data_IF_343842441248
#
_entry.id   IF_343842441248
#
_cell.length_a   1.000
_cell.length_b   1.000
_cell.length_c   1.000
_cell.angle_alpha   90.00
_cell.angle_beta   90.00
_cell.angle_gamma   90.00
#
_symmetry.space_group_name_H-M   'P 1'
#
loop_
_entity.id
_entity.type
_entity.pdbx_description
1 polymer ?
#
# COMPACT_ATOMS: atom_id res chain seq x y z
N UNK A 1 5.59 12.36 -2.08
CA UNK A 1 6.26 11.43 -1.84
C UNK A 1 6.12 10.96 -0.75
N UNK A 2 5.22 9.94 0.64
CA UNK A 2 5.53 9.63 1.78
C UNK A 2 6.95 8.89 1.58
N UNK A 3 7.87 8.58 2.53
CA UNK A 3 8.83 8.26 2.62
C UNK A 3 9.00 6.68 2.71
N UNK A 4 7.87 6.21 2.99
CA UNK A 4 7.28 5.18 3.33
C UNK A 4 7.01 4.19 2.09
N UNK A 5 6.28 5.08 1.11
CA UNK A 5 5.36 4.24 -0.11
C UNK A 5 6.89 4.25 -1.15
N UNK A 6 7.74 5.06 -1.30
CA UNK A 6 8.86 5.51 -1.66
C UNK A 6 10.00 4.13 -1.32
N UNK A 7 10.13 3.73 -0.52
CA UNK A 7 10.69 2.25 0.61
C UNK A 7 10.04 1.21 0.03
N UNK A 8 8.57 1.10 0.09
CA UNK A 8 7.82 -0.04 -0.53
C UNK A 8 8.26 -0.37 -2.46
N UNK A 9 8.15 0.92 -2.81
CA UNK A 9 8.51 0.90 -4.20
C UNK A 9 9.81 0.28 -4.23
N UNK A 10 11.27 0.78 -3.71
CA UNK A 10 12.77 0.47 -3.92
C UNK A 10 12.36 -1.10 -3.98
N UNK A 11 11.18 -1.31 -3.00
CA UNK A 11 11.46 -3.56 -2.75
C UNK A 11 10.86 -4.36 -3.47
N UNK A 12 9.69 -3.50 -4.03
CA UNK A 12 9.35 -3.83 -5.55
C UNK A 12 10.16 -3.92 -6.85
N UNK A 13 10.66 -3.04 -6.70
CA UNK A 13 11.75 -3.05 -8.17
C UNK A 13 12.50 -4.03 -8.37
N UNK A 14 12.98 -4.52 -7.26
CA UNK A 14 13.85 -5.27 -7.11
C UNK A 14 13.63 -6.95 -7.05
N UNK A 15 12.46 -7.41 -7.14
CA UNK A 15 11.73 -8.61 -7.62
C UNK A 15 12.29 -9.54 -7.01
N UNK A 16 12.24 -9.65 -5.55
CA UNK A 16 12.79 -10.53 -4.71
C UNK A 16 14.45 -10.73 -4.32
N UNK A 17 14.77 -9.07 -4.99
CA UNK A 17 16.59 -9.19 -4.71
C UNK A 17 16.99 -8.55 -3.39
N UNK A 18 17.58 -8.73 -2.76
CA UNK A 18 18.01 -8.12 -1.46
C UNK A 18 18.51 -6.82 -1.77
N UNK A 19 17.68 -5.92 -0.92
CA UNK A 19 17.98 -4.19 -0.69
C UNK A 19 18.80 -3.98 0.19
N UNK A 20 20.22 -3.34 0.26
CA UNK A 20 21.08 -2.89 1.05
C UNK A 20 19.99 -2.10 2.24
N UNK A 21 20.06 -1.99 3.17
CA UNK A 21 19.68 -1.01 4.18
C UNK A 21 20.56 0.28 3.68
N UNK A 22 21.97 0.16 3.71
CA UNK A 22 22.53 1.89 3.62
C UNK A 22 22.20 2.23 2.19
N UNK A 23 22.04 1.40 1.09
CA UNK A 23 21.22 2.45 -0.37
C UNK A 23 20.00 3.09 0.27
N UNK A 24 18.91 2.52 1.09
CA UNK A 24 17.49 2.97 1.51
C UNK A 24 17.66 4.38 2.13
N UNK A 25 18.74 4.09 3.35
CA UNK A 25 18.84 5.37 3.75
C UNK A 25 19.82 6.66 3.47
N UNK A 26 20.71 6.49 2.05
CA UNK A 26 21.08 7.58 1.37
C UNK A 26 19.96 7.87 0.28
N UNK A 27 19.50 6.98 -0.18
CA UNK A 27 18.44 7.18 -1.35
C UNK A 27 16.78 7.93 -1.11
N UNK A 28 16.80 7.50 0.70
CA UNK A 28 15.40 8.04 0.82
C UNK A 28 15.91 9.16 1.90
N UNK A 29 17.11 9.53 2.14
CA UNK A 29 17.09 10.57 3.21
C UNK A 29 17.19 10.57 4.29
N UNK A 30 17.05 9.00 5.05
CA UNK A 30 16.54 8.42 6.13
C UNK A 30 18.06 7.62 6.99
N UNK A 31 17.84 7.32 8.22
CA UNK A 31 18.93 7.13 9.23
C UNK A 31 18.66 5.45 9.20
N UNK A 32 19.04 4.65 9.09
CA UNK A 32 19.16 3.20 9.29
C UNK A 32 18.09 2.93 10.16
N UNK A 33 18.11 3.00 11.19
CA UNK A 33 17.14 3.28 12.55
C UNK A 33 15.50 3.69 11.80
N UNK A 34 15.66 4.86 11.15
CA UNK A 34 13.85 5.15 10.83
C UNK A 34 13.45 4.53 9.25
N UNK A 35 14.46 3.55 8.60
CA UNK A 35 14.42 2.64 7.76
C UNK A 35 14.06 1.54 8.02
N UNK A 36 14.43 0.98 9.48
CA UNK A 36 13.83 0.08 9.83
C UNK A 36 12.80 0.31 10.84
N UNK A 37 11.90 1.36 11.06
CA UNK A 37 11.31 1.68 11.85
C UNK A 37 10.06 1.33 10.65
N UNK A 38 10.06 1.47 9.45
CA UNK A 38 9.50 1.96 8.11
C UNK A 38 8.76 0.32 7.66
N UNK A 39 10.00 -0.36 7.95
CA UNK A 39 10.21 -1.93 7.30
C UNK A 39 9.22 -2.92 8.67
N UNK A 40 8.94 -2.47 9.92
CA UNK A 40 8.19 -2.86 10.72
C UNK A 40 7.20 -2.73 9.99
N UNK A 41 6.97 -1.38 10.13
CA UNK A 41 5.23 -1.06 9.52
C UNK A 41 5.10 -1.53 8.17
N UNK A 42 5.83 -1.98 7.90
CA UNK A 42 5.35 -2.90 6.61
C UNK A 42 5.12 -4.03 6.37
N UNK A 43 5.40 -4.71 7.49
CA UNK A 43 5.33 -5.93 7.88
C UNK A 43 4.12 -6.43 8.87
N UNK A 44 3.66 -5.37 9.46
CA UNK A 44 2.21 -4.95 10.19
C UNK A 44 1.38 -4.91 9.67
N UNK A 45 1.32 -4.53 8.14
CA UNK A 45 0.97 -4.35 7.37
C UNK A 45 -0.02 -5.78 6.32
N UNK A 46 1.41 -6.70 6.78
CA UNK A 46 1.11 -7.88 5.66
C UNK A 46 2.22 -8.21 5.00
N UNK A 47 2.66 -7.45 4.90
CA UNK A 47 4.01 -7.60 3.69
C UNK A 47 5.13 -8.62 4.13
N UNK A 48 5.54 -9.26 3.12
CA UNK A 48 6.89 -10.54 3.83
C UNK A 48 7.79 -9.62 3.40
N UNK A 49 8.62 -9.27 4.12
CA UNK A 49 9.82 -8.57 4.27
C UNK A 49 11.01 -9.73 4.93
N UNK A 50 11.85 -10.02 4.49
CA UNK A 50 13.25 -10.56 5.09
C UNK A 50 13.98 -9.75 5.46
N UNK A 51 14.53 -9.89 6.28
CA UNK A 51 16.01 -9.11 7.11
C UNK A 51 17.22 -9.91 7.45
N UNK A 52 18.23 -9.36 6.56
CA UNK A 52 19.43 -10.27 6.69
C UNK A 52 20.47 -9.13 7.12
N UNK A 53 21.53 -9.82 8.22
CA UNK A 53 22.52 -8.72 7.97
C UNK A 53 23.20 -9.11 7.39
N UNK A 54 23.70 -7.46 6.48
CA UNK A 54 24.99 -7.37 5.52
C UNK A 54 24.22 -7.54 4.75
N UNK A 55 23.28 -8.12 4.02
CA UNK A 55 22.27 -8.05 2.88
C UNK A 55 21.16 -7.11 2.68
N UNK A 56 20.68 -6.75 4.16
CA UNK A 56 19.53 -5.73 3.84
C UNK A 56 18.32 -6.28 4.14
N UNK A 57 17.54 -5.64 3.25
CA UNK A 57 15.94 -6.07 2.76
C UNK A 57 15.19 -6.79 1.63
N UNK A 58 14.45 -7.77 1.70
CA UNK A 58 14.20 -8.39 0.47
C UNK A 58 12.59 -8.68 0.63
N UNK A 59 11.57 -7.88 -0.19
CA UNK A 59 10.06 -7.96 -0.26
C UNK A 59 9.82 -9.53 -0.90
N UNK A 60 9.28 -10.56 -0.44
CA UNK A 60 8.84 -11.77 -0.62
C UNK A 60 7.40 -11.68 -1.21
N UNK A 61 6.91 -11.14 -0.55
CA UNK A 61 4.91 -11.46 -1.03
C UNK A 61 4.69 -10.36 -0.65
N UNK A 62 3.65 -9.57 -1.55
CA UNK A 62 2.74 -8.03 -0.82
C UNK A 62 1.06 -8.86 -0.27
N UNK A 63 0.60 -8.36 0.48
CA UNK A 63 -0.01 -8.72 1.41
C UNK A 63 -1.48 -9.07 0.57
N UNK A 64 -1.97 -10.22 0.49
CA UNK A 64 -3.68 -10.56 -0.04
C UNK A 64 -4.97 -9.92 0.72
N UNK A 65 -4.30 -8.16 0.25
CA UNK A 65 -5.38 -7.45 1.19
C UNK A 65 -5.58 -5.86 -0.16
N UNK A 66 -6.39 -5.43 -0.41
CA UNK A 66 -7.44 -4.35 -0.96
C UNK A 66 -6.51 -2.69 -0.73
N UNK A 67 -5.48 -3.19 -0.08
CA UNK A 67 -4.47 -1.97 0.32
C UNK A 67 -4.30 -0.78 -0.91
N UNK A 68 -5.18 0.54 -1.14
CA UNK A 68 -5.18 1.52 -1.80
C UNK A 68 -4.04 1.70 -2.77
N UNK A 69 -2.69 1.37 -2.39
CA UNK A 69 -1.75 1.39 -2.88
C UNK A 69 -1.25 0.41 -3.54
N UNK A 70 -1.49 -0.60 -3.59
CA UNK A 70 -1.85 -1.92 -4.22
C UNK A 70 -2.38 -1.75 -5.98
N UNK A 71 -4.31 -1.68 -5.35
CA UNK A 71 -4.88 -0.95 -6.00
C UNK A 71 -4.41 0.08 -6.87
N UNK A 72 -3.76 0.89 -6.87
CA UNK A 72 -3.65 2.06 -7.21
C UNK A 72 -2.39 2.01 -8.02
N UNK A 73 -1.40 1.37 -7.69
CA UNK A 73 -0.14 0.64 -8.44
C UNK A 73 -0.65 0.03 -9.48
N UNK A 74 -1.33 -0.59 -10.00
CA UNK A 74 -2.02 -1.54 -10.89
C UNK A 74 -2.91 -0.99 -11.64
N UNK A 75 -3.36 0.26 -11.61
CA UNK A 75 -5.08 1.15 -12.05
C UNK A 75 -4.30 1.49 -13.04
N UNK A 76 -4.94 1.28 -14.12
CA UNK A 76 -5.38 2.03 -15.73
C UNK A 76 -5.90 2.95 -16.12
N UNK A 77 -6.88 2.76 -15.27
CA UNK A 77 -8.21 3.59 -15.55
C UNK A 77 -7.95 5.04 -15.46
N UNK A 78 -8.78 6.04 -16.39
CA UNK A 78 -8.69 7.58 -16.86
C UNK A 78 -9.63 8.36 -15.52
N UNK A 79 -10.78 7.87 -15.44
CA UNK A 79 -11.53 8.11 -14.16
C UNK A 79 -11.84 7.58 -12.86
N UNK A 80 -11.98 5.98 -12.93
CA UNK A 80 -11.98 5.24 -11.92
C UNK A 80 -10.58 5.01 -10.54
N UNK A 81 -10.89 5.33 -9.20
CA UNK A 81 -9.65 5.73 -8.35
C UNK A 81 -8.90 6.58 -8.85
N UNK A 82 -8.72 7.03 -9.69
CA UNK A 82 -7.63 8.64 -9.59
C UNK A 82 -8.17 9.85 -8.67
N UNK A 83 -9.08 9.90 -8.14
CA UNK A 83 -9.45 11.19 -7.16
C UNK A 83 -9.18 10.36 -5.94
N UNK A 84 -10.25 9.91 -5.71
CA UNK A 84 -10.68 9.48 -4.42
C UNK A 84 -11.40 8.04 -4.39
N UNK A 85 -10.59 6.96 -2.70
CA UNK A 85 -10.62 5.66 -3.09
C UNK A 85 -10.70 5.61 -0.94
N UNK A 86 -11.86 4.71 -0.88
CA UNK A 86 -12.19 4.48 0.42
C UNK A 86 -12.20 3.01 0.59
N UNK A 87 -11.14 2.32 1.69
CA UNK A 87 -10.87 0.97 1.47
C UNK A 87 -11.49 0.95 3.70
N UNK A 88 -12.39 -0.27 3.09
CA UNK A 88 -13.05 -0.92 4.72
C UNK A 88 -11.99 -1.97 4.91
N UNK A 89 -11.73 -2.74 5.80
CA UNK A 89 -11.94 -4.10 6.44
C UNK A 89 -12.80 -4.75 6.51
N UNK A 90 -13.85 -3.86 7.17
CA UNK A 90 -15.15 -4.73 6.88
C UNK A 90 -16.20 -3.91 6.67
N UNK A 91 -17.34 -3.55 6.11
CA UNK A 91 -18.75 -3.09 5.56
C UNK A 91 -20.07 -3.62 5.47
N UNK A 92 -21.06 -3.32 5.17
CA UNK A 92 -22.31 -3.91 5.49
C UNK A 92 -22.59 -3.98 4.00
N UNK A 93 -22.30 -3.21 2.56
CA UNK A 93 -22.19 -2.74 1.34
C UNK A 93 -21.43 -2.01 0.63
N UNK A 94 -20.75 -2.95 0.00
CA UNK A 94 -19.70 -1.36 -0.97
C UNK A 94 -20.60 -0.92 -1.36
N UNK A 95 -21.59 -1.00 -2.47
CA UNK A 95 -22.83 -0.49 -3.26
C UNK A 95 -23.49 0.35 -2.02
N UNK A 96 -23.89 0.50 -1.53
CA UNK A 96 -24.49 1.31 -0.14
C UNK A 96 -23.47 2.28 0.44
N UNK A 97 -22.60 2.27 0.37
CA UNK A 97 -21.09 3.29 0.78
C UNK A 97 -21.36 4.12 -0.29
N UNK A 98 -20.60 3.65 -1.69
CA UNK A 98 -20.83 3.90 -2.44
C UNK A 98 -21.93 5.49 -3.39
N UNK A 99 -23.16 5.11 -2.65
CA UNK A 99 -24.08 5.55 -2.55
C UNK A 99 -24.38 6.91 -2.33
N UNK A 100 -24.00 6.33 -0.98
CA UNK A 100 -23.85 7.68 0.10
C UNK A 100 -22.73 8.76 0.29
N UNK A 101 -21.80 8.59 -0.49
CA UNK A 101 -20.35 9.11 -0.73
C UNK A 101 -21.15 10.09 -2.33
N UNK A 102 -21.73 9.45 -2.62
CA UNK A 102 -22.05 10.08 -4.06
C UNK A 102 -23.26 11.50 -3.88
N UNK A 103 -24.61 10.74 -2.64
CA UNK A 103 -25.11 11.62 -2.43
C UNK A 103 -24.46 12.83 -1.19
N UNK A 104 -23.17 12.73 -0.81
CA UNK A 104 -22.22 13.79 -0.04
C UNK A 104 -21.46 14.32 -1.40
N UNK A 105 -21.54 14.36 -2.16
CA UNK A 105 -20.70 15.10 -3.54
C UNK A 105 -19.43 14.70 -4.07
N UNK A 106 -19.35 12.93 -3.45
CA UNK A 106 -18.02 12.86 -4.12
C UNK A 106 -17.76 12.68 -5.46
N UNK A 107 -16.58 13.08 -5.18
CA UNK A 107 -16.41 12.94 -7.31
C UNK A 107 -16.34 12.04 -8.28
N UNK A 108 -16.63 12.16 -9.42
CA UNK A 108 -16.97 11.20 -9.72
C UNK A 108 -15.39 10.24 -10.66
N UNK A 109 -15.66 8.64 -10.38
CA UNK A 109 -14.39 7.86 -10.34
C UNK A 109 -14.22 7.28 -8.54
N UNK A 110 -14.87 7.93 -7.88
CA UNK A 110 -14.76 7.68 -6.41
C UNK A 110 -14.63 6.12 -6.35
N UNK A 111 -13.75 5.26 -5.69
CA UNK A 111 -13.98 4.14 -5.61
C UNK A 111 -14.08 3.48 -4.21
N UNK A 112 -14.96 2.55 -4.05
CA UNK A 112 -15.40 1.69 -2.47
C UNK A 112 -14.48 0.20 -2.51
N UNK A 113 -13.95 0.09 -1.62
CA UNK A 113 -13.23 -1.77 -1.82
C UNK A 113 -13.46 -1.55 -0.43
N UNK A 114 -13.70 -2.96 -0.17
CA UNK A 114 -13.99 -3.85 1.38
C UNK A 114 -13.43 -5.00 1.11
N UNK A 115 -12.67 -5.53 1.91
CA UNK A 115 -12.12 -6.67 2.60
C UNK A 115 -13.58 -7.82 2.39
N UNK A 116 -14.15 -7.41 3.84
CA UNK A 116 -16.06 -8.34 3.38
C UNK A 116 -16.98 -7.14 3.80
N UNK A 117 -18.25 -8.09 3.08
CA UNK A 117 -19.34 -6.96 2.85
C UNK A 117 -20.14 -7.70 4.15
N UNK A 118 -21.01 -7.51 5.14
CA UNK A 118 -21.65 -8.62 5.61
C UNK A 118 -23.18 -8.82 5.11
N UNK A 119 -23.76 -7.63 4.10
CA UNK A 119 -25.35 -7.60 3.57
C UNK A 119 -24.79 -7.22 1.92
N UNK A 120 -24.09 -8.56 1.75
CA UNK A 120 -23.28 -8.31 0.00
C UNK A 120 -24.17 -8.11 -0.83
#
# INVERSE_FOLDING_TARGET
>A
MRTRDALLADLKQARDLWVSGQFLSERLFMTRSAVWKQIRKLKEEGYEIEASPRKGYRLCGVPDLLLMQEVRDGLTTRVFGQTQACYFRQTDSTNLRARELAAQGAPEGTLVVAEQQTHG
#
